data_IF_258782658860
#
_entry.id   IF_258782658860
#
_cell.length_a   1.000
_cell.length_b   1.000
_cell.length_c   1.000
_cell.angle_alpha   90.00
_cell.angle_beta   90.00
_cell.angle_gamma   90.00
#
_symmetry.space_group_name_H-M   'P 1'
#
loop_
_entity.id
_entity.type
_entity.pdbx_description
1 polymer ?
#
# COMPACT_ATOMS: atom_id res chain seq x y z
N UNK A 1 5.90 -67.06 15.07
CA UNK A 1 4.46 -65.80 15.41
C UNK A 1 4.87 -64.33 15.99
N UNK A 2 4.97 -63.23 15.26
CA UNK A 2 4.95 -61.93 15.16
C UNK A 2 4.41 -61.57 15.84
N UNK A 3 5.11 -60.75 16.92
CA UNK A 3 3.92 -60.12 17.97
C UNK A 3 4.22 -58.45 17.63
N UNK A 4 2.92 -58.29 17.32
CA UNK A 4 2.18 -56.55 16.65
C UNK A 4 3.02 -55.28 18.41
N UNK A 5 3.46 -55.40 17.90
CA UNK A 5 3.89 -53.80 19.36
C UNK A 5 2.96 -52.43 19.31
N UNK A 6 2.23 -52.59 19.89
CA UNK A 6 0.95 -51.51 20.54
C UNK A 6 1.89 -50.34 20.40
N UNK A 7 1.86 -49.29 19.60
CA UNK A 7 2.33 -47.93 20.54
C UNK A 7 1.49 -47.44 20.82
N UNK A 8 1.38 -47.21 22.06
CA UNK A 8 0.63 -46.49 23.21
C UNK A 8 0.81 -44.54 22.66
N UNK A 9 -0.65 -44.62 22.25
CA UNK A 9 -1.01 -43.09 21.30
C UNK A 9 -1.11 -42.40 23.04
N UNK A 10 0.05 -41.58 23.47
CA UNK A 10 -0.04 -40.25 24.49
C UNK A 10 -0.83 -39.31 23.74
N UNK A 11 -1.85 -38.99 24.65
CA UNK A 11 -2.48 -37.91 24.53
C UNK A 11 -2.40 -37.06 25.70
N UNK A 12 -2.78 -35.47 25.18
CA UNK A 12 -2.57 -34.47 25.86
C UNK A 12 -3.39 -34.58 26.96
N UNK A 13 -3.02 -34.12 28.11
CA UNK A 13 -3.65 -34.13 29.17
C UNK A 13 -4.79 -32.24 29.07
N UNK A 14 -5.71 -32.30 30.23
CA UNK A 14 -6.73 -31.36 30.21
C UNK A 14 -5.79 -30.37 30.61
N UNK A 15 -4.74 -30.33 31.63
CA UNK A 15 -3.90 -29.20 32.35
C UNK A 15 -3.27 -28.93 31.59
N UNK A 16 -2.30 -29.57 30.68
CA UNK A 16 -1.82 -29.15 29.55
C UNK A 16 -2.28 -27.71 28.69
N UNK A 17 -3.49 -28.37 28.13
CA UNK A 17 -4.21 -28.07 27.40
C UNK A 17 -4.50 -26.60 27.71
N UNK A 18 -5.16 -26.76 28.99
CA UNK A 18 -5.33 -25.34 29.94
C UNK A 18 -3.86 -24.28 30.11
N UNK A 19 -2.90 -24.82 30.24
CA UNK A 19 -2.04 -23.89 30.47
C UNK A 19 -1.08 -23.08 28.73
N UNK A 20 -1.38 -23.90 27.93
CA UNK A 20 -1.03 -23.45 26.67
C UNK A 20 -2.05 -22.07 25.74
N UNK A 21 -3.39 -22.62 26.22
CA UNK A 21 -4.44 -21.83 25.66
C UNK A 21 -3.85 -20.39 26.83
N UNK A 22 -3.47 -20.51 27.72
CA UNK A 22 -4.04 -19.47 29.04
C UNK A 22 -2.40 -18.26 28.29
N UNK A 23 -1.23 -19.12 27.98
CA UNK A 23 -0.80 -18.40 27.66
C UNK A 23 -0.22 -18.14 25.89
N UNK A 24 -0.92 -18.12 25.28
CA UNK A 24 -1.26 -18.21 24.18
C UNK A 24 -1.95 -16.85 24.37
N UNK A 25 -3.14 -16.76 24.78
CA UNK A 25 -3.64 -15.91 25.30
C UNK A 25 -3.27 -14.44 25.41
N UNK A 26 -2.38 -14.65 26.40
CA UNK A 26 -1.09 -13.56 26.90
C UNK A 26 -0.44 -12.89 25.80
N UNK A 27 0.26 -13.67 24.93
CA UNK A 27 0.90 -13.37 23.80
C UNK A 27 0.20 -12.89 22.82
N UNK A 28 -1.06 -13.09 22.97
CA UNK A 28 -2.08 -12.71 21.93
C UNK A 28 -2.84 -11.02 22.06
N UNK A 29 -2.24 -11.16 23.12
CA UNK A 29 -2.87 -9.66 23.69
C UNK A 29 -1.95 -8.73 23.09
N UNK A 30 -0.90 -8.83 23.21
CA UNK A 30 0.50 -8.07 22.66
C UNK A 30 0.68 -7.64 21.39
N UNK A 31 0.84 -8.87 20.92
CA UNK A 31 1.19 -8.98 19.56
C UNK A 31 0.12 -8.45 18.25
N UNK A 32 -1.14 -8.63 18.53
CA UNK A 32 -2.07 -8.29 17.63
C UNK A 32 -1.81 -6.65 17.25
N UNK A 33 -2.24 -5.93 18.37
CA UNK A 33 -2.23 -4.30 17.67
C UNK A 33 -0.79 -3.70 17.14
N UNK A 34 0.63 -4.35 17.37
CA UNK A 34 1.19 -4.46 17.11
C UNK A 34 1.19 -5.10 15.69
N UNK A 35 0.79 -6.13 15.08
CA UNK A 35 0.96 -6.56 14.38
C UNK A 35 -0.10 -5.62 13.18
N UNK A 36 -1.25 -4.86 13.26
CA UNK A 36 -2.10 -4.24 12.43
C UNK A 36 -1.55 -2.93 11.91
N UNK A 37 -0.75 -2.60 13.33
CA UNK A 37 0.69 -1.20 12.78
C UNK A 37 1.71 -1.50 11.98
N UNK A 38 2.35 -2.78 12.39
CA UNK A 38 3.13 -3.04 11.24
C UNK A 38 2.37 -3.27 9.75
N UNK A 39 1.63 -4.22 9.54
CA UNK A 39 0.78 -4.21 7.82
C UNK A 39 0.27 -2.74 7.51
N UNK A 40 -0.12 -1.95 8.13
CA UNK A 40 -0.47 -0.41 7.57
C UNK A 40 0.42 0.43 7.64
N UNK A 41 2.24 0.10 8.20
CA UNK A 41 3.46 0.84 7.76
C UNK A 41 4.26 0.15 6.18
N UNK A 42 3.61 -0.88 6.55
CA UNK A 42 4.00 -2.03 5.20
C UNK A 42 3.03 -1.01 3.68
N UNK A 43 1.91 -1.23 3.73
CA UNK A 43 0.87 -0.72 2.91
C UNK A 43 1.30 0.82 2.83
N UNK A 44 1.44 1.71 3.33
CA UNK A 44 2.02 3.25 3.39
C UNK A 44 3.20 3.36 2.46
N UNK A 45 4.37 2.58 3.01
CA UNK A 45 5.74 2.46 2.24
C UNK A 45 5.67 1.54 0.70
N UNK A 46 4.38 0.96 0.85
CA UNK A 46 3.69 0.45 -0.63
C UNK A 46 3.83 1.47 -1.59
N UNK A 47 2.44 2.38 -0.75
CA UNK A 47 2.10 3.58 -1.93
C UNK A 47 2.98 4.68 -1.75
N UNK A 48 4.10 5.51 -1.05
CA UNK A 48 5.29 6.09 -1.43
C UNK A 48 5.62 5.84 -2.71
N UNK A 49 6.21 3.84 -2.46
CA UNK A 49 7.20 3.79 -3.64
C UNK A 49 6.21 3.70 -4.80
N UNK A 50 5.32 3.12 -5.15
CA UNK A 50 3.83 3.17 -5.93
C UNK A 50 3.89 4.30 -6.83
N UNK A 51 4.20 5.39 -5.55
CA UNK A 51 4.10 7.27 -6.16
C UNK A 51 5.34 7.72 -6.88
N UNK A 52 6.98 7.01 -6.11
CA UNK A 52 7.92 7.45 -7.03
C UNK A 52 7.94 6.81 -8.40
N UNK A 53 7.42 5.32 -8.41
CA UNK A 53 7.07 4.41 -9.26
C UNK A 53 6.48 5.44 -10.68
N UNK A 54 5.22 5.66 -10.34
CA UNK A 54 4.50 6.41 -10.94
C UNK A 54 5.12 8.33 -11.17
N UNK A 55 5.77 9.10 -10.74
CA UNK A 55 6.31 10.23 -10.83
C UNK A 55 7.21 9.99 -12.00
N UNK A 56 8.21 8.97 -11.51
CA UNK A 56 8.79 8.14 -13.65
C UNK A 56 8.29 7.85 -14.46
N UNK A 57 7.15 7.63 -14.44
CA UNK A 57 6.18 7.32 -15.82
C UNK A 57 5.54 9.14 -15.87
N UNK A 58 5.39 9.78 -15.33
CA UNK A 58 5.36 11.37 -15.63
C UNK A 58 6.40 11.97 -16.40
N UNK A 59 7.45 11.71 -15.83
CA UNK A 59 8.74 12.49 -16.23
C UNK A 59 9.14 11.55 -17.55
N UNK A 60 8.80 10.12 -18.05
CA UNK A 60 9.06 9.41 -19.05
C UNK A 60 8.09 9.68 -19.91
N UNK A 61 6.90 10.17 -19.76
CA UNK A 61 6.12 11.45 -20.68
C UNK A 61 6.32 12.48 -20.70
N UNK A 62 7.01 13.16 -20.33
CA UNK A 62 7.66 14.78 -20.17
C UNK A 62 8.99 14.63 -21.61
N UNK A 63 9.54 13.83 -21.49
CA UNK A 63 10.91 13.30 -22.46
C UNK A 63 10.11 12.83 -23.46
N UNK A 64 9.29 12.43 -23.55
CA UNK A 64 8.48 12.20 -24.95
C UNK A 64 7.65 13.50 -25.69
N UNK A 65 7.08 13.94 -24.88
CA UNK A 65 6.03 14.85 -25.34
C UNK A 65 6.46 16.76 -25.22
N UNK A 66 7.27 16.94 -24.36
CA UNK A 66 7.98 18.11 -23.83
C UNK A 66 7.23 18.44 -23.25
N UNK A 67 6.01 17.94 -22.76
CA UNK A 67 4.65 18.77 -21.37
C UNK A 67 4.44 17.38 -20.61
N UNK A 68 4.23 17.47 -19.07
CA UNK A 68 3.12 16.55 -18.82
C UNK A 68 1.71 16.60 -18.92
N UNK A 69 1.00 15.34 -18.55
CA UNK A 69 -0.48 15.24 -18.96
C UNK A 69 -1.05 16.37 -17.91
N UNK A 70 -2.06 17.36 -19.01
CA UNK A 70 -2.99 18.06 -18.41
C UNK A 70 -3.77 18.02 -17.54
N UNK A 71 -4.26 16.46 -17.31
CA UNK A 71 -5.55 16.16 -16.95
C UNK A 71 -5.17 15.82 -15.77
N UNK A 72 -5.86 15.96 -14.71
CA UNK A 72 -5.82 15.24 -13.46
C UNK A 72 -7.03 14.32 -13.67
N UNK A 73 -7.13 13.25 -12.44
CA UNK A 73 -7.68 12.37 -12.27
C UNK A 73 -8.03 12.15 -10.95
N UNK A 74 -9.35 11.40 -11.23
CA UNK A 74 -9.92 10.89 -9.80
C UNK A 74 -9.73 9.19 -9.29
N UNK A 75 -9.72 8.07 -10.03
CA UNK A 75 -9.61 7.20 -10.39
C UNK A 75 -8.03 6.63 -10.62
N UNK A 76 -7.48 5.21 -9.84
CA UNK A 76 -6.16 4.55 -10.44
C UNK A 76 -6.42 4.22 -11.82
N UNK A 77 -7.48 4.02 -11.97
CA UNK A 77 -7.68 3.38 -14.01
C UNK A 77 -7.55 4.77 -14.68
N UNK A 78 -7.67 5.74 -14.48
CA UNK A 78 -7.62 7.26 -15.17
C UNK A 78 -6.66 7.44 -15.10
N UNK A 79 -5.65 7.50 -14.15
CA UNK A 79 -4.35 7.97 -13.99
C UNK A 79 -3.38 7.02 -14.53
N UNK A 80 -3.53 5.51 -14.66
CA UNK A 80 -2.76 4.57 -15.54
C UNK A 80 -2.44 5.19 -16.86
N UNK A 81 -3.83 5.64 -17.07
CA UNK A 81 -3.75 5.78 -18.72
C UNK A 81 -3.22 7.75 -18.96
N UNK A 82 -4.60 8.58 -18.18
CA UNK A 82 -3.22 9.84 -18.06
C UNK A 82 -1.68 9.44 -18.24
N UNK A 83 -0.82 9.17 -17.57
CA UNK A 83 0.09 8.80 -17.35
C UNK A 83 1.13 8.31 -18.09
N UNK A 84 0.10 7.34 -19.07
CA UNK A 84 0.61 6.93 -19.83
C UNK A 84 0.56 7.73 -21.46
N UNK A 85 -0.79 8.17 -21.76
CA UNK A 85 -0.91 8.47 -22.97
C UNK A 85 -1.67 10.07 -23.00
N UNK A 86 -1.55 10.83 -21.93
CA UNK A 86 -1.91 11.95 -21.57
C UNK A 86 -3.78 11.85 -21.43
N UNK A 87 -4.22 10.79 -21.97
CA UNK A 87 -6.18 10.48 -22.41
C UNK A 87 -6.47 9.68 -21.25
N UNK A 88 -7.66 10.07 -21.07
CA UNK A 88 -8.45 8.96 -19.66
C UNK A 88 -8.70 7.62 -20.13
N UNK A 89 -8.70 7.30 -21.28
CA UNK A 89 -8.87 5.95 -21.51
C UNK A 89 -7.83 5.35 -22.34
N UNK A 90 -7.39 4.42 -22.45
CA UNK A 90 -5.87 3.47 -23.12
C UNK A 90 -6.38 2.41 -22.98
N UNK A 91 -5.93 1.59 -24.00
CA UNK A 91 -6.50 -0.32 -24.18
C UNK A 91 -4.78 -1.01 -23.55
N UNK A 92 -3.53 0.02 -23.66
CA UNK A 92 -2.46 -1.00 -22.55
C UNK A 92 -2.38 0.26 -21.40
N UNK A 93 -2.54 -0.62 -20.16
CA UNK A 93 -2.72 0.38 -19.03
C UNK A 93 -1.02 0.45 -18.99
N UNK A 94 -0.20 1.66 -18.44
CA UNK A 94 1.40 1.34 -18.22
C UNK A 94 1.43 0.90 -17.05
N UNK A 95 1.90 1.62 -16.11
CA UNK A 95 2.39 1.58 -14.65
C UNK A 95 1.60 0.81 -13.68
N UNK A 96 1.32 -0.12 -12.86
CA UNK A 96 0.85 -0.64 -11.74
C UNK A 96 0.84 -0.82 -10.64
N UNK A 97 -0.05 -0.05 -9.43
CA UNK A 97 0.10 0.41 -8.20
C UNK A 97 0.21 -1.20 -7.48
N UNK A 98 1.09 -1.52 -6.52
CA UNK A 98 1.02 -2.49 -5.68
C UNK A 98 0.34 -2.37 -4.71
N UNK A 99 -0.25 -1.17 -4.16
CA UNK A 99 -1.13 -0.91 -3.22
C UNK A 99 -2.57 -1.00 -3.83
N UNK A 100 -3.18 -1.07 -4.62
CA UNK A 100 -4.72 -0.60 -5.06
C UNK A 100 -6.17 -1.00 -4.57
N UNK A 101 -5.87 -1.96 -4.04
CA UNK A 101 -6.52 -2.62 -2.83
C UNK A 101 -6.93 -1.42 -1.57
N UNK A 102 -5.98 -0.28 -1.17
CA UNK A 102 -6.06 0.30 -0.20
C UNK A 102 -5.95 1.66 -0.36
N UNK A 103 -5.23 2.15 -1.39
CA UNK A 103 -5.17 3.43 -2.01
C UNK A 103 -5.57 3.63 -3.15
N UNK A 104 -6.05 4.74 -3.62
CA UNK A 104 -6.44 5.38 -4.74
C UNK A 104 -5.38 6.50 -5.27
N UNK A 105 -4.69 6.22 -6.70
CA UNK A 105 -3.73 7.51 -7.47
C UNK A 105 -4.08 8.04 -7.65
N UNK A 106 -3.72 9.40 -7.79
CA UNK A 106 -5.02 10.50 -8.20
C UNK A 106 -3.77 11.34 -8.79
N UNK A 107 -4.12 12.29 -9.98
CA UNK A 107 -3.24 13.81 -10.75
C UNK A 107 -4.32 14.35 -9.79
N UNK A 108 -3.95 15.41 -9.09
CA UNK A 108 -4.37 16.08 -8.55
C UNK A 108 -4.37 17.85 -8.90
N UNK A 109 -3.15 17.85 -9.62
CA UNK A 109 -2.48 18.99 -10.28
C UNK A 109 -1.65 18.67 -11.68
N UNK A 110 -2.41 19.16 -12.46
CA UNK A 110 -1.79 19.01 -14.09
C UNK A 110 -2.12 20.55 -14.76
N UNK A 111 -0.09 20.53 -15.41
CA UNK A 111 -0.18 21.30 -16.31
C UNK A 111 0.68 20.99 -17.21
N UNK A 112 1.35 21.61 -18.34
CA UNK A 112 2.42 21.09 -18.93
C UNK A 112 3.60 21.64 -18.68
N UNK A 113 3.48 21.88 -17.37
CA UNK A 113 5.08 22.14 -16.61
C UNK A 113 5.15 21.38 -15.16
N UNK A 114 4.25 21.18 -14.40
CA UNK A 114 4.03 20.97 -13.37
C UNK A 114 3.17 19.65 -13.28
N UNK A 115 2.80 18.73 -11.96
CA UNK A 115 2.10 18.13 -11.79
C UNK A 115 1.91 17.86 -10.42
N UNK A 116 0.97 17.30 -9.48
CA UNK A 116 0.77 17.20 -7.93
C UNK A 116 0.09 15.10 -8.21
N UNK A 117 0.68 14.70 -7.63
CA UNK A 117 0.39 13.46 -7.69
C UNK A 117 -0.07 12.85 -5.93
N UNK A 118 -1.23 12.61 -5.60
CA UNK A 118 -1.66 11.50 -4.55
C UNK A 118 -2.23 10.31 -4.54
N UNK A 119 -1.39 9.63 -3.72
CA UNK A 119 -2.26 8.46 -2.85
C UNK A 119 -3.08 8.65 -1.66
N UNK A 120 -4.35 8.52 -2.01
CA UNK A 120 -5.07 8.98 -1.18
C UNK A 120 -5.68 7.30 -0.64
N UNK A 121 -5.40 6.96 0.59
CA UNK A 121 -6.10 5.63 1.59
C UNK A 121 -7.32 5.47 1.69
N UNK A 122 -8.42 4.70 1.19
CA UNK A 122 -9.76 4.27 1.31
C UNK A 122 -9.94 3.07 2.21
N UNK A 123 -9.40 2.82 2.63
CA UNK A 123 -9.76 1.40 3.38
C UNK A 123 -8.53 0.98 5.14
N UNK A 124 -9.34 0.39 6.12
CA UNK A 124 -8.79 0.14 7.13
C UNK A 124 -8.45 1.40 7.89
N UNK A 125 -7.10 0.87 8.47
CA UNK A 125 -6.47 2.28 9.36
C UNK A 125 -5.78 3.30 8.14
N UNK A 126 -5.27 3.58 7.12
CA UNK A 126 -5.04 4.39 6.28
C UNK A 126 -6.10 5.07 5.64
N UNK A 127 -7.43 5.00 5.63
CA UNK A 127 -8.63 5.53 5.45
C UNK A 127 -8.37 7.42 5.24
N UNK A 128 -8.32 7.69 4.39
CA UNK A 128 -8.48 9.11 4.99
C UNK A 128 -6.87 9.50 4.70
N UNK A 129 -6.20 8.54 4.90
CA UNK A 129 -4.44 9.26 4.85
C UNK A 129 -3.98 9.42 3.32
N UNK A 130 -3.63 10.92 2.85
CA UNK A 130 -2.93 11.31 1.59
C UNK A 130 -1.51 11.31 1.99
N UNK A 131 -1.18 10.89 0.92
CA UNK A 131 0.37 10.81 0.42
C UNK A 131 0.74 11.89 -0.73
N UNK A 132 1.41 12.83 -0.90
CA UNK A 132 1.38 13.58 -1.97
C UNK A 132 3.29 13.86 -2.89
N UNK A 133 3.36 13.88 -3.85
CA UNK A 133 4.85 13.79 -4.33
C UNK A 133 3.94 15.22 -5.71
N UNK A 134 5.47 15.73 -6.15
CA UNK A 134 5.25 17.09 -7.16
C UNK A 134 6.37 16.61 -8.10
N UNK A 135 6.50 17.15 -9.10
CA UNK A 135 7.61 17.33 -9.88
C UNK A 135 9.24 17.78 -9.44
N UNK A 136 8.91 18.82 -8.58
CA UNK A 136 10.19 18.83 -7.55
C UNK A 136 10.72 18.10 -6.74
N UNK A 137 9.81 16.86 -6.73
CA UNK A 137 10.46 15.63 -5.69
C UNK A 137 9.91 16.16 -4.21
N UNK A 138 8.79 17.25 -3.91
CA UNK A 138 8.34 17.73 -2.80
C UNK A 138 7.35 17.02 -2.37
N UNK A 139 7.65 16.17 -1.17
CA UNK A 139 6.57 15.08 -0.14
C UNK A 139 5.68 15.66 0.44
N UNK A 140 4.89 15.29 0.78
CA UNK A 140 3.93 15.68 2.26
C UNK A 140 2.85 14.60 2.29
N UNK A 141 2.57 14.77 3.75
CA UNK A 141 1.54 13.87 4.39
C UNK A 141 0.52 14.55 4.81
N UNK A 142 -0.67 13.89 4.52
CA UNK A 142 -1.85 14.43 4.98
C UNK A 142 -2.26 13.44 5.81
N UNK A 143 -3.32 13.82 6.97
CA UNK A 143 -4.26 12.83 7.84
C UNK A 143 -3.61 11.32 7.85
N UNK A 144 -2.12 11.29 7.93
CA UNK A 144 -1.76 10.16 8.01
C UNK A 144 -1.49 9.67 9.53
N UNK A 145 -2.39 9.02 10.49
CA UNK A 145 -2.46 9.47 11.99
C UNK A 145 -1.44 7.38 11.84
N UNK A 146 -0.70 7.80 13.25
CA UNK A 146 0.36 6.71 14.01
C UNK A 146 1.60 6.79 12.87
N UNK A 147 1.82 7.59 11.68
CA UNK A 147 3.19 7.25 10.92
C UNK A 147 4.08 8.67 11.38
N UNK A 148 5.07 8.33 11.43
CA UNK A 148 6.76 9.26 11.35
C UNK A 148 6.93 10.04 9.62
N UNK A 149 7.38 11.19 9.96
CA UNK A 149 7.91 11.65 8.84
C UNK A 149 9.04 11.15 7.90
N UNK A 150 9.32 9.91 8.06
CA UNK A 150 10.62 9.09 7.70
C UNK A 150 10.50 9.29 5.90
N UNK A 151 9.72 9.94 5.18
CA UNK A 151 9.80 9.84 4.04
C UNK A 151 9.54 11.32 3.56
N UNK A 152 9.44 12.51 4.38
CA UNK A 152 9.22 13.81 4.17
C UNK A 152 10.72 14.08 4.13
#
# INVERSE_FOLDING_TARGET
MCATRSSQTRGFTLVELLVTIAIVGILAGIAFPSYESYVTKSKLKGAQSDLVALSLVMENFYQKQLKYPTTTTTTTAETRCVAATGTTTCTAAGWQPSQGDSFVYKIVTASATTYKVEALGTSGKVNGCSITLTQDNVRALGSCTGYGSSWL
#
